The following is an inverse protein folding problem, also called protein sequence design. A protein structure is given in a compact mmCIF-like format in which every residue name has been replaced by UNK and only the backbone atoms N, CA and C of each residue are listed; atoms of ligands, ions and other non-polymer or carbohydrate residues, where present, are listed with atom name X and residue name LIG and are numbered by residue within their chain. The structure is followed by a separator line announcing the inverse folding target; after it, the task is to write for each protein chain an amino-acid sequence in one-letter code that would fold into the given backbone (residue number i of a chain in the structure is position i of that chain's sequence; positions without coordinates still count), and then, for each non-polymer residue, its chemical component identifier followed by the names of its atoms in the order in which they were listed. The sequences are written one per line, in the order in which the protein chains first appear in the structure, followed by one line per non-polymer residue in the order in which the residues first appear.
data_IF_639107780698
#
_entry.id   IF_639107780698
#
_cell.length_a   1.000
_cell.length_b   1.000
_cell.length_c   1.000
_cell.angle_alpha   90.00
_cell.angle_beta   90.00
_cell.angle_gamma   90.00
#
_symmetry.space_group_name_H-M   'P 1'
#
loop_
_entity.id
_entity.type
_entity.pdbx_description
1 polymer ?
#
# COMPACT_ATOMS: atom_id res chain seq x y z
N UNK A 1 -11.16 8.42 -3.30
CA UNK A 1 -10.04 7.79 -2.96
C UNK A 1 -8.99 9.33 -2.34
N UNK A 2 -8.73 8.84 -1.21
CA UNK A 2 -8.25 9.72 -0.21
C UNK A 2 -6.34 9.63 0.36
N UNK A 3 -5.69 8.87 -0.76
CA UNK A 3 -4.47 8.72 -0.48
C UNK A 3 -3.47 9.91 -1.30
N UNK A 4 -2.68 10.61 -0.56
CA UNK A 4 -2.08 11.37 -1.06
C UNK A 4 -0.35 11.23 -0.19
N UNK A 5 0.33 11.80 -0.98
CA UNK A 5 1.90 12.02 -0.43
C UNK A 5 2.18 13.53 -0.42
N UNK A 6 2.75 13.84 1.29
CA UNK A 6 3.24 15.26 1.16
C UNK A 6 4.90 15.20 1.16
N UNK A 7 5.26 16.01 -0.58
CA UNK A 7 6.28 15.80 -1.19
C UNK A 7 7.09 17.20 -0.57
N UNK A 8 8.12 16.73 -0.25
CA UNK A 8 9.02 17.63 0.24
C UNK A 8 9.87 18.22 -0.79
N UNK A 9 10.26 19.26 -1.02
CA UNK A 9 10.76 20.32 -2.43
C UNK A 9 11.48 20.90 -1.87
N UNK A 10 12.51 20.11 -1.59
CA UNK A 10 14.47 21.08 -1.28
C UNK A 10 14.32 21.86 -2.00
N UNK A 11 14.77 21.68 -3.84
CA UNK A 11 14.72 22.29 -4.63
C UNK A 11 14.16 24.02 -4.54
N UNK A 12 12.65 23.63 -4.52
CA UNK A 12 12.04 24.77 -4.14
C UNK A 12 12.04 25.68 -2.87
N UNK A 13 13.01 25.40 -2.15
CA UNK A 13 13.51 26.31 -0.63
C UNK A 13 12.58 25.49 0.52
N UNK A 14 12.99 24.37 0.11
CA UNK A 14 11.96 23.76 1.22
C UNK A 14 10.29 23.56 1.49
N UNK A 15 9.49 23.52 0.47
CA UNK A 15 8.03 23.87 0.13
C UNK A 15 8.06 22.19 0.48
N UNK A 16 6.25 22.13 0.48
CA UNK A 16 5.65 20.94 0.26
C UNK A 16 4.48 20.82 -0.83
N UNK A 17 4.75 19.88 -1.89
CA UNK A 17 3.45 19.68 -2.41
C UNK A 17 2.34 18.75 -2.14
N UNK A 18 1.10 18.64 -2.63
CA UNK A 18 0.20 17.25 -2.42
C UNK A 18 0.22 16.80 -3.46
N UNK A 19 0.50 15.53 -3.51
CA UNK A 19 0.52 14.50 -5.19
C UNK A 19 -0.28 13.17 -4.22
N UNK A 20 -1.14 13.42 -5.63
CA UNK A 20 -2.21 12.90 -5.32
C UNK A 20 -2.06 11.53 -5.70
N UNK A 21 -3.02 10.01 -5.75
CA UNK A 21 -2.76 9.23 -5.92
C UNK A 21 -3.30 8.51 -7.30
N UNK A 22 -3.53 9.91 -8.27
CA UNK A 22 -3.77 9.54 -9.38
C UNK A 22 -2.67 10.45 -10.51
N UNK A 23 -0.94 10.41 -9.62
CA UNK A 23 0.05 11.85 -10.12
C UNK A 23 -0.10 12.43 -10.66
N UNK A 24 -1.24 13.71 -9.39
CA UNK A 24 -1.04 14.92 -9.76
C UNK A 24 -0.97 15.77 -8.59
N UNK A 25 -0.97 17.07 -8.89
CA UNK A 25 -0.72 17.67 -7.89
C UNK A 25 -1.59 19.18 -7.45
N UNK A 26 -1.76 19.08 -6.02
CA UNK A 26 -3.04 20.05 -5.84
C UNK A 26 -2.34 21.34 -6.20
N UNK A 27 -3.19 22.58 -6.97
CA UNK A 27 -2.90 23.96 -7.56
C UNK A 27 -3.41 24.55 -6.00
N UNK A 28 -3.29 25.45 -5.75
CA UNK A 28 -3.78 26.57 -4.75
C UNK A 28 -5.44 27.09 -4.88
N UNK A 29 -5.66 26.90 -6.46
CA UNK A 29 -7.08 27.19 -7.35
C UNK A 29 -8.10 26.20 -6.89
N UNK A 30 -7.15 25.07 -6.16
CA UNK A 30 -8.12 23.81 -6.21
C UNK A 30 -8.67 22.46 -7.41
N UNK A 31 -7.48 22.76 -8.31
CA UNK A 31 -7.12 21.85 -9.27
C UNK A 31 -6.66 20.89 -9.09
N UNK A 32 -6.32 19.59 -10.08
CA UNK A 32 -5.53 18.59 -10.08
C UNK A 32 -4.56 19.15 -11.35
N UNK A 33 -3.09 19.38 -11.41
CA UNK A 33 -3.19 19.51 -12.53
C UNK A 33 -1.40 18.61 -12.49
N UNK A 34 -0.73 18.31 -13.78
CA UNK A 34 0.29 17.09 -13.88
C UNK A 34 1.84 17.03 -13.25
N UNK A 35 1.62 18.45 -13.68
CA UNK A 35 3.19 19.19 -13.37
C UNK A 35 3.53 20.08 -12.13
N UNK A 36 3.94 19.96 -10.74
CA UNK A 36 4.01 20.74 -9.79
C UNK A 36 5.06 22.09 -10.31
N UNK A 37 4.03 23.32 -9.92
CA UNK A 37 4.51 24.69 -10.29
C UNK A 37 4.30 25.11 -9.20
N UNK A 38 4.67 26.57 -9.37
CA UNK A 38 4.83 27.30 -8.16
C UNK A 38 3.37 27.24 -7.33
N UNK A 39 1.98 27.06 -7.93
CA UNK A 39 0.51 27.10 -7.31
C UNK A 39 0.88 25.87 -6.64
N UNK A 40 1.29 24.98 -6.86
CA UNK A 40 1.21 23.56 -6.29
C UNK A 40 2.18 23.60 -4.60
N UNK A 41 2.48 24.52 -4.54
CA UNK A 41 3.83 24.40 -3.33
C UNK A 41 3.61 25.27 -2.25
N UNK A 42 3.42 24.57 -0.91
CA UNK A 42 2.96 25.17 0.81
C UNK A 42 4.30 25.36 1.54
N UNK A 43 3.99 26.27 2.49
CA UNK A 43 5.07 25.88 3.32
C UNK A 43 3.44 25.05 4.52
N UNK A 44 4.45 24.61 5.62
CA UNK A 44 4.43 23.91 6.21
C UNK A 44 4.25 24.70 7.51
N UNK A 45 2.96 25.08 8.16
CA UNK A 45 2.76 25.88 9.21
C UNK A 45 2.34 24.65 10.42
N UNK A 46 2.97 24.21 11.95
CA UNK A 46 1.89 23.57 12.75
C UNK A 46 1.65 24.98 13.94
N UNK A 47 0.29 24.51 14.21
CA UNK A 47 -0.55 25.15 15.57
C UNK A 47 -0.93 24.04 15.92
N UNK A 48 -0.72 23.97 17.47
CA UNK A 48 -1.22 23.17 18.54
C UNK A 48 -0.93 21.36 18.18
N UNK A 49 0.58 20.91 16.99
CA UNK A 49 0.35 19.77 16.49
C UNK A 49 -1.33 19.62 15.18
N UNK A 50 -1.46 20.19 15.11
CA UNK A 50 -2.04 20.31 13.61
C UNK A 50 -1.17 21.37 12.44
N UNK A 51 -1.23 20.84 11.33
CA UNK A 51 -0.50 21.02 10.31
C UNK A 51 -1.72 22.56 9.38
N UNK A 52 -0.97 23.30 9.11
CA UNK A 52 -1.82 24.38 8.07
C UNK A 52 -0.69 24.41 7.11
N UNK A 53 -1.30 24.71 5.52
CA UNK A 53 -0.65 24.51 4.68
C UNK A 53 -0.66 26.45 3.49
N UNK A 54 0.67 26.84 3.36
CA UNK A 54 0.75 28.43 3.10
C UNK A 54 0.94 28.64 1.58
N UNK A 55 0.09 28.98 1.15
CA UNK A 55 0.66 29.12 -0.31
C UNK A 55 1.40 30.28 -1.10
N UNK A 56 1.96 30.38 -1.84
CA UNK A 56 2.66 31.39 -2.16
C UNK A 56 2.15 32.78 -2.21
N UNK A 57 0.72 33.20 -2.22
CA UNK A 57 0.47 34.19 -1.98
C UNK A 57 0.27 34.72 -0.52
N UNK A 58 0.30 33.96 0.54
CA UNK A 58 0.49 33.59 1.73
C UNK A 58 -0.93 33.53 2.61
N UNK A 59 -2.00 33.02 1.22
CA UNK A 59 -3.42 32.39 1.79
C UNK A 59 -2.83 30.60 2.02
N UNK A 60 -4.36 30.39 3.06
CA UNK A 60 -4.26 29.23 3.62
C UNK A 60 -5.01 27.95 2.89
N UNK A 61 -4.32 26.40 2.83
CA UNK A 61 -5.63 25.87 2.02
C UNK A 61 -6.77 25.69 3.16
N UNK A 62 -7.92 25.85 2.80
CA UNK A 62 -9.24 24.63 3.67
C UNK A 62 -9.92 24.46 2.49
N UNK A 63 -10.94 23.54 3.06
CA UNK A 63 -12.09 23.19 2.46
C UNK A 63 -13.17 23.78 2.05
N UNK A 64 -13.68 24.16 0.64
CA UNK A 64 -14.94 25.10 0.45
C UNK A 64 -15.50 24.19 -0.21
N UNK A 65 -17.00 25.22 0.34
CA UNK A 65 -18.13 25.12 -0.44
C UNK A 65 -18.92 23.49 0.20
N UNK A 66 -19.89 23.48 -0.25
CA UNK A 66 -20.72 21.77 0.06
C UNK A 66 -19.71 20.43 -0.37
N UNK A 67 -18.85 20.77 -1.61
CA UNK A 67 -17.82 19.13 -1.90
C UNK A 67 -16.71 19.62 -1.30
N UNK A 68 -16.71 20.12 -0.13
CA UNK A 68 -14.84 21.04 0.13
C UNK A 68 -14.22 20.91 -0.55
N UNK A 69 -13.87 21.45 -1.39
CA UNK A 69 -13.09 21.32 -2.27
C UNK A 69 -11.93 21.88 -1.74
N UNK A 70 -10.84 21.39 -2.00
CA UNK A 70 -9.46 21.79 -1.33
C UNK A 70 -8.89 22.68 -1.81
N UNK A 71 -9.19 24.35 -1.43
CA UNK A 71 -8.36 25.74 -2.15
C UNK A 71 -7.67 26.25 -1.21
N UNK A 72 -6.63 27.20 -1.38
CA UNK A 72 -6.32 28.79 -0.79
C UNK A 72 -6.90 29.77 -0.72
N UNK A 73 -7.29 30.40 0.49
CA UNK A 73 -8.45 31.47 0.54
C UNK A 73 -7.81 32.10 1.42
N UNK A 74 -8.00 31.74 2.85
CA UNK A 74 -8.00 32.54 4.04
C UNK A 74 -6.40 33.00 4.12
N UNK A 75 -6.30 34.54 4.51
CA UNK A 75 -5.06 35.04 5.25
C UNK A 75 -4.92 34.63 6.61
N UNK A 76 -5.68 33.84 7.38
CA UNK A 76 -5.42 33.38 8.98
C UNK A 76 -5.87 32.06 8.93
N UNK A 77 -5.18 31.33 9.67
CA UNK A 77 -5.49 30.20 10.07
C UNK A 77 -6.52 29.97 11.27
N UNK A 78 -7.91 29.73 10.92
CA UNK A 78 -8.57 29.19 11.84
C UNK A 78 -8.97 27.38 12.32
N UNK A 79 -9.88 26.93 12.36
CA UNK A 79 -10.16 25.57 12.53
C UNK A 79 -10.35 24.72 11.49
N UNK A 80 -10.34 25.65 10.16
CA UNK A 80 -10.89 25.39 8.59
C UNK A 80 -9.72 25.09 8.26
N UNK A 81 -8.25 25.83 8.18
CA UNK A 81 -7.10 25.29 7.83
C UNK A 81 -6.04 24.61 8.20
N UNK A 82 -6.79 24.26 9.79
CA UNK A 82 -5.70 22.90 10.55
C UNK A 82 -6.33 21.40 9.97
N UNK A 83 -5.51 20.21 9.69
CA UNK A 83 -5.39 19.39 9.35
C UNK A 83 -4.24 18.47 10.24
N UNK A 84 -5.24 17.47 9.99
CA UNK A 84 -4.05 15.90 11.25
C UNK A 84 -3.55 15.45 9.76
N UNK A 85 -2.63 15.05 9.77
CA UNK A 85 -2.22 13.60 9.37
C UNK A 85 -2.02 12.37 9.81
N UNK A 86 -2.49 11.55 9.11
CA UNK A 86 -2.65 9.77 9.63
C UNK A 86 -2.50 9.41 8.44
N UNK A 87 -1.99 7.90 8.86
CA UNK A 87 -1.32 7.01 8.10
C UNK A 87 -2.09 6.54 7.52
N UNK A 88 -1.64 6.79 5.79
CA UNK A 88 -2.93 5.67 5.45
C UNK A 88 -2.69 3.84 5.39
N UNK A 89 -3.89 3.19 5.85
CA UNK A 89 -3.34 1.92 6.44
C UNK A 89 -3.96 1.32 5.04
N UNK A 90 -2.86 0.41 4.96
CA UNK A 90 -2.85 -0.74 4.01
C UNK A 90 -4.52 -1.54 3.86
N UNK A 91 -5.06 -1.02 2.12
CA UNK A 91 -6.48 -2.24 1.75
C UNK A 91 -6.13 -2.58 0.93
N UNK A 92 -6.77 -4.20 1.36
CA UNK A 92 -6.13 -5.42 0.57
C UNK A 92 -7.09 -5.71 0.05
N UNK A 93 -7.10 -7.04 -1.26
CA UNK A 93 -7.87 -8.05 -1.77
C UNK A 93 -6.95 -9.14 -1.48
N UNK A 94 -7.64 -10.35 -1.58
CA UNK A 94 -6.89 -11.66 -1.31
C UNK A 94 -7.98 -12.19 -2.26
N UNK A 95 -7.08 -13.75 -3.32
CA UNK A 95 -7.33 -14.62 -4.14
C UNK A 95 -7.31 -15.26 -3.53
N UNK A 96 -8.26 -16.42 -3.14
CA UNK A 96 -7.91 -18.06 -2.97
C UNK A 96 -7.35 -18.39 -4.43
N UNK A 97 -6.04 -19.27 -3.62
CA UNK A 97 -5.26 -20.18 -4.96
C UNK A 97 -6.56 -21.60 -5.27
N UNK A 98 -7.24 -22.06 -4.21
CA UNK A 98 -8.33 -22.99 -4.44
C UNK A 98 -9.02 -22.90 -6.07
N UNK A 99 -9.28 -21.92 -6.03
CA UNK A 99 -10.52 -21.96 -6.83
C UNK A 99 -10.36 -20.21 -7.64
N UNK A 100 -9.15 -19.36 -7.38
CA UNK A 100 -8.59 -18.50 -8.30
C UNK A 100 -9.99 -17.02 -8.29
N UNK A 101 -10.44 -17.02 -7.13
CA UNK A 101 -11.55 -16.59 -6.88
C UNK A 101 -11.08 -15.40 -5.65
N UNK A 102 -11.89 -14.23 -5.58
CA UNK A 102 -11.91 -12.81 -4.19
C UNK A 102 -12.48 -13.38 -3.50
N UNK A 103 -12.07 -13.08 -2.44
CA UNK A 103 -12.82 -13.58 -1.00
C UNK A 103 -13.26 -11.96 -0.77
N UNK A 104 -14.26 -12.25 -0.29
CA UNK A 104 -15.44 -10.95 -0.59
C UNK A 104 -16.36 -11.25 0.76
N UNK A 105 -16.96 -10.45 1.46
CA UNK A 105 -18.52 -10.13 1.84
C UNK A 105 -19.64 -10.03 1.45
N UNK A 106 -20.11 -10.01 0.56
CA UNK A 106 -20.98 -9.68 -0.70
C UNK A 106 -22.11 -10.57 -0.22
N UNK A 107 -21.80 -11.83 0.12
CA UNK A 107 -22.94 -12.96 0.20
C UNK A 107 -23.53 -13.13 1.53
N UNK A 108 -23.13 -12.00 3.02
CA UNK A 108 -23.80 -11.95 3.91
C UNK A 108 -23.10 -11.63 4.97
N UNK A 109 -23.37 -12.35 6.12
CA UNK A 109 -22.22 -12.70 6.98
C UNK A 109 -20.76 -13.28 7.12
N UNK A 110 -20.83 -14.59 6.24
CA UNK A 110 -19.56 -15.53 5.99
C UNK A 110 -19.06 -14.88 4.79
N UNK A 111 -17.33 -14.74 5.57
CA UNK A 111 -16.23 -14.57 4.14
C UNK A 111 -16.20 -15.59 3.54
N UNK A 112 -16.23 -15.69 1.99
CA UNK A 112 -16.71 -16.15 0.89
C UNK A 112 -15.44 -16.18 -0.10
N UNK A 113 -14.58 -16.98 -1.14
CA UNK A 113 -14.28 -16.72 -2.10
C UNK A 113 -14.64 -17.38 -3.35
N UNK A 114 -15.36 -16.28 -3.66
CA UNK A 114 -16.17 -16.50 -4.67
C UNK A 114 -16.50 -15.47 -5.60
N UNK A 115 -16.42 -14.13 -5.88
CA UNK A 115 -16.33 -12.76 -6.62
C UNK A 115 -15.18 -13.28 -8.00
N UNK A 116 -15.15 -12.59 -9.28
CA UNK A 116 -14.69 -12.18 -9.88
C UNK A 116 -14.04 -11.11 -10.27
N UNK A 117 -14.27 -10.33 -9.21
CA UNK A 117 -13.31 -9.02 -9.85
C UNK A 117 -13.69 -8.00 -8.16
N UNK A 118 -12.71 -7.36 -8.00
CA UNK A 118 -12.68 -6.46 -6.78
C UNK A 118 -13.51 -5.19 -6.68
N UNK A 119 -14.32 -5.54 -5.72
CA UNK A 119 -15.38 -4.03 -5.51
C UNK A 119 -15.08 -3.82 -3.88
N UNK A 120 -15.68 -3.11 -3.44
CA UNK A 120 -15.44 -2.56 -1.94
C UNK A 120 -16.24 -3.55 -1.01
N UNK A 121 -16.74 -4.59 -2.04
CA UNK A 121 -17.01 -5.76 -0.57
C UNK A 121 -15.58 -6.90 -0.66
N UNK A 122 -14.68 -6.78 -1.82
CA UNK A 122 -13.70 -7.12 -1.88
C UNK A 122 -12.21 -6.56 -1.34
N UNK A 123 -12.53 -5.07 -0.40
CA UNK A 123 -11.45 -4.51 -0.14
C UNK A 123 -11.57 -4.77 1.56
N UNK A 124 -10.63 -5.18 2.16
CA UNK A 124 -10.16 -5.08 3.27
C UNK A 124 -9.38 -3.72 3.76
N UNK A 125 -9.40 -3.09 5.15
CA UNK A 125 -8.84 -2.64 5.85
C UNK A 125 -7.93 -3.08 6.58
N UNK A 126 -6.42 -3.58 6.74
CA UNK A 126 -5.80 -3.76 7.57
C UNK A 126 -5.20 -3.13 8.61
N UNK A 127 -5.52 -3.75 9.97
CA UNK A 127 -5.20 -2.79 10.95
C UNK A 127 -4.32 -3.59 12.17
N UNK A 128 -3.07 -3.19 12.03
CA UNK A 128 -1.88 -3.89 12.62
C UNK A 128 -2.02 -3.49 14.66
N UNK A 129 -2.38 -4.60 14.99
CA UNK A 129 -2.50 -4.65 16.45
C UNK A 129 -0.77 -4.65 17.14
N UNK A 130 -0.25 -3.65 18.02
CA UNK A 130 0.94 -3.64 17.96
C UNK A 130 1.38 -4.38 18.97
N UNK A 131 0.32 -5.13 19.94
CA UNK A 131 0.70 -5.86 21.15
C UNK A 131 0.84 -7.91 20.45
N UNK A 132 -0.21 -7.72 19.91
CA UNK A 132 0.20 -8.98 19.38
C UNK A 132 0.62 -9.64 17.96
N UNK A 133 1.36 -8.32 17.50
CA UNK A 133 2.34 -8.26 16.02
C UNK A 133 0.97 -9.17 15.15
N UNK A 134 -0.41 -8.92 15.07
CA UNK A 134 -1.67 -9.58 14.26
C UNK A 134 -2.35 -8.26 13.96
N UNK A 135 -2.53 -9.05 12.76
CA UNK A 135 -3.92 -8.33 11.59
C UNK A 135 -5.21 -8.31 12.11
N UNK A 136 -6.00 -6.88 12.42
CA UNK A 136 -7.57 -7.24 12.23
C UNK A 136 -8.02 -6.77 10.50
N UNK A 137 -8.93 -7.46 10.06
CA UNK A 137 -9.07 -7.14 8.75
C UNK A 137 -10.72 -6.46 8.94
N UNK A 138 -10.72 -5.57 8.22
CA UNK A 138 -12.26 -4.69 8.21
C UNK A 138 -12.66 -4.55 7.25
N UNK A 139 -13.79 -4.49 6.77
CA UNK A 139 -14.90 -4.08 6.04
C UNK A 139 -15.34 -3.40 5.55
N UNK A 140 -15.76 -2.53 4.54
CA UNK A 140 -15.96 -1.65 4.23
C UNK A 140 -17.36 -0.90 5.07
N UNK A 141 -18.13 -1.72 5.58
CA UNK A 141 -19.01 -1.90 6.75
C UNK A 141 -18.92 -1.81 8.37
N UNK A 142 -17.55 -1.59 8.75
CA UNK A 142 -16.79 -1.33 9.83
C UNK A 142 -16.93 -2.81 10.95
N UNK A 143 -17.00 -3.79 10.28
CA UNK A 143 -16.91 -5.15 10.53
C UNK A 143 -15.66 -5.32 10.33
N UNK A 144 -15.25 -6.23 11.27
CA UNK A 144 -13.72 -7.73 11.49
C UNK A 144 -14.41 -8.87 11.06
N UNK A 145 -13.56 -9.50 10.73
CA UNK A 145 -13.30 -10.34 10.34
C UNK A 145 -13.37 -11.29 11.81
N UNK A 146 -14.08 -12.54 12.06
CA UNK A 146 -13.98 -12.88 13.30
C UNK A 146 -13.84 -14.38 13.05
N UNK A 147 -12.96 -15.35 14.14
CA UNK A 147 -13.33 -16.84 14.01
C UNK A 147 -14.14 -17.24 14.81
N UNK A 148 -15.30 -17.95 14.30
CA UNK A 148 -16.48 -18.43 15.06
C UNK A 148 -16.50 -20.09 15.60
N UNK A 149 -17.08 -19.89 16.60
CA UNK A 149 -17.07 -21.44 17.38
C UNK A 149 -17.06 -22.71 16.59
N UNK A 150 -17.64 -22.54 15.30
CA UNK A 150 -17.49 -23.64 14.36
C UNK A 150 -16.10 -23.77 13.58
N UNK A 151 -15.94 -22.56 13.61
CA UNK A 151 -14.09 -22.40 12.78
C UNK A 151 -14.43 -22.03 11.74
N UNK A 152 -15.52 -21.08 11.31
CA UNK A 152 -16.25 -20.40 10.20
C UNK A 152 -15.14 -19.07 10.67
N UNK A 153 -15.17 -18.56 9.11
CA UNK A 153 -14.54 -16.88 9.20
C UNK A 153 -16.07 -16.26 9.38
N UNK A 154 -16.02 -15.24 10.09
CA UNK A 154 -17.39 -14.08 9.76
C UNK A 154 -16.98 -12.91 9.43
N UNK A 155 -18.02 -11.61 8.88
CA UNK A 155 -17.50 -10.27 8.90
C UNK A 155 -18.40 -9.60 9.91
N UNK A 156 -18.86 -10.45 10.96
CA UNK A 156 -20.33 -9.67 12.08
C UNK A 156 -19.44 -8.87 12.74
N UNK A 157 -18.33 -8.85 13.44
CA UNK A 157 -17.59 -8.06 14.87
C UNK A 157 -17.81 -6.91 14.78
N UNK A 158 -18.19 -6.46 15.27
CA UNK A 158 -18.56 -4.81 15.74
C UNK A 158 -17.36 -3.99 16.27
N UNK A 159 -16.34 -5.20 16.92
CA UNK A 159 -15.28 -4.52 18.17
C UNK A 159 -14.04 -5.46 17.55
N UNK A 160 -12.90 -4.92 17.95
CA UNK A 160 -11.66 -5.65 18.10
C UNK A 160 -11.65 -6.98 19.63
N UNK A 161 -11.50 -7.79 19.17
CA UNK A 161 -11.82 -9.10 20.05
C UNK A 161 -9.93 -10.25 19.81
N UNK A 162 -10.31 -11.05 20.47
CA UNK A 162 -9.34 -12.16 19.93
C UNK A 162 -9.28 -12.90 19.18
N UNK A 163 -10.45 -13.26 18.51
CA UNK A 163 -11.10 -13.88 17.63
C UNK A 163 -11.09 -13.03 16.24
N UNK A 164 -10.85 -11.85 16.07
CA UNK A 164 -10.69 -10.85 15.20
C UNK A 164 -9.55 -10.70 15.04
N UNK A 165 -8.34 -11.50 15.56
CA UNK A 165 -6.59 -11.61 14.99
C UNK A 165 -6.37 -12.85 13.83
N UNK A 166 -5.62 -12.16 13.05
CA UNK A 166 -4.66 -13.30 12.30
C UNK A 166 -3.63 -12.73 11.83
N UNK A 167 -2.66 -13.87 11.63
CA UNK A 167 -1.54 -14.12 11.12
C UNK A 167 -1.67 -14.10 10.03
N UNK A 168 -0.79 -13.22 9.38
CA UNK A 168 -0.31 -13.15 7.93
C UNK A 168 0.88 -13.92 7.60
N UNK A 169 0.85 -15.03 7.34
CA UNK A 169 1.88 -16.08 6.98
C UNK A 169 2.56 -16.61 5.85
N UNK A 170 3.26 -15.95 5.17
CA UNK A 170 4.16 -15.27 3.55
C UNK A 170 4.63 -16.41 3.67
N UNK A 171 4.68 -17.22 2.41
CA UNK A 171 5.40 -18.50 1.84
C UNK A 171 6.05 -18.17 0.53
N UNK A 172 6.93 -19.18 0.03
CA UNK A 172 8.16 -19.06 -0.78
C UNK A 172 7.77 -18.64 -2.36
N UNK A 173 6.19 -18.68 -2.21
CA UNK A 173 5.97 -18.60 -3.88
C UNK A 173 4.84 -17.67 -4.12
N UNK A 174 5.10 -16.41 -2.65
CA UNK A 174 3.84 -15.23 -2.88
C UNK A 174 3.09 -15.14 -2.41
N UNK A 175 2.55 -16.49 -2.32
CA UNK A 175 1.11 -16.66 -1.45
C UNK A 175 0.81 -16.36 0.11
N UNK A 176 -0.07 -15.89 0.35
CA UNK A 176 0.06 -15.72 2.22
C UNK A 176 -1.25 -16.61 2.53
N UNK A 177 -0.99 -17.10 4.19
CA UNK A 177 -1.89 -17.95 4.33
C UNK A 177 -2.39 -17.21 5.86
N UNK A 178 -3.67 -17.02 5.98
CA UNK A 178 -4.06 -16.42 7.27
C UNK A 178 -4.34 -17.67 8.09
N UNK A 179 -3.28 -17.75 10.20
CA UNK A 179 -3.47 -18.03 10.91
C UNK A 179 -4.67 -17.50 11.76
N UNK A 180 -5.75 -18.14 12.21
CA UNK A 180 -6.70 -17.56 13.60
C UNK A 180 -6.25 -17.96 14.88
N UNK A 181 -6.76 -16.95 15.38
CA UNK A 181 -6.50 -17.23 17.32
C UNK A 181 -6.95 -18.86 17.39
N UNK A 182 -7.46 -20.15 16.81
CA UNK A 182 -7.32 -21.35 17.24
C UNK A 182 -6.40 -22.08 16.49
N UNK A 183 -4.89 -21.38 16.42
CA UNK A 183 -4.01 -21.52 15.83
C UNK A 183 -4.20 -22.51 14.74
N UNK A 184 -5.50 -22.66 13.83
CA UNK A 184 -5.24 -23.24 12.73
C UNK A 184 -5.39 -22.27 11.41
N UNK A 185 -4.77 -22.55 9.92
CA UNK A 185 -4.85 -21.92 9.02
C UNK A 185 -6.01 -22.03 8.50
N UNK A 186 -6.55 -20.50 7.90
CA UNK A 186 -7.97 -20.57 7.09
C UNK A 186 -7.69 -21.21 5.96
N UNK A 187 -9.11 -22.04 5.18
CA UNK A 187 -8.71 -22.80 4.27
C UNK A 187 -10.07 -22.52 3.83
N UNK A 188 -10.25 -22.19 2.43
CA UNK A 188 -11.38 -21.87 1.62
C UNK A 188 -11.90 -23.71 1.00
N UNK A 189 -13.36 -23.78 1.51
CA UNK A 189 -14.24 -24.65 1.10
C UNK A 189 -14.49 -24.79 -0.74
N UNK A 190 -14.75 -25.59 -1.04
CA UNK A 190 -15.00 -25.67 -2.13
C UNK A 190 -16.15 -24.86 -2.72
N UNK A 191 -17.22 -24.65 -1.77
CA UNK A 191 -18.34 -24.03 -1.69
C UNK A 191 -18.07 -22.62 -1.66
N UNK A 192 -16.43 -22.15 -1.63
CA UNK A 192 -16.19 -21.06 -1.43
C UNK A 192 -16.26 -20.03 0.10
N UNK A 193 -16.70 -20.63 1.14
CA UNK A 193 -16.68 -20.50 2.47
C UNK A 193 -14.86 -20.51 2.99
N UNK A 194 -15.12 -19.53 4.16
CA UNK A 194 -13.58 -19.40 4.85
C UNK A 194 -13.59 -19.98 5.98
N UNK A 195 -12.91 -21.36 6.40
CA UNK A 195 -12.87 -21.73 7.59
C UNK A 195 -11.26 -21.94 8.07
N UNK A 196 -11.24 -21.52 9.71
CA UNK A 196 -10.30 -22.07 10.42
C UNK A 196 -9.64 -23.53 11.02
N UNK A 197 -9.42 -24.23 10.19
CA UNK A 197 -9.81 -25.71 10.45
C UNK A 197 -8.19 -26.92 9.76
N UNK A 198 -7.64 -25.86 9.04
CA UNK A 198 -6.47 -26.46 8.22
C UNK A 198 -5.32 -26.68 9.55
N UNK A 199 -4.18 -27.65 8.99
CA UNK A 199 -2.81 -27.09 10.13
C UNK A 199 -1.52 -27.54 8.92
N UNK A 200 -2.04 -27.39 7.37
CA UNK A 200 -1.34 -27.27 6.72
C UNK A 200 -1.27 -26.90 5.62
N UNK A 201 -0.28 -26.11 4.90
CA UNK A 201 -0.26 -24.82 4.04
C UNK A 201 -0.28 -25.63 2.35
N UNK A 202 -1.04 -25.50 1.57
CA UNK A 202 -1.99 -26.11 0.90
C UNK A 202 -2.34 -25.05 -0.05
N UNK A 203 -3.04 -25.79 -1.43
CA UNK A 203 -4.16 -24.52 -2.49
C UNK A 203 -5.39 -24.15 -1.83
N UNK A 204 -5.69 -24.84 -0.89
CA UNK A 204 -6.97 -24.56 0.06
C UNK A 204 -6.89 -23.68 0.96
N UNK A 205 -5.71 -23.32 2.21
CA UNK A 205 -5.00 -22.75 2.87
C UNK A 205 -4.47 -21.37 2.23
N UNK A 206 -4.04 -21.35 1.17
CA UNK A 206 -3.21 -20.43 0.25
C UNK A 206 -4.18 -19.19 -0.43
N UNK A 207 -3.69 -17.68 -0.27
CA UNK A 207 -4.36 -16.84 -1.09
C UNK A 207 -3.37 -16.30 -1.16
N UNK A 208 -3.70 -15.01 -2.65
CA UNK A 208 -2.52 -14.14 -2.99
C UNK A 208 -3.06 -12.84 -3.05
N UNK A 209 -2.46 -12.12 -2.53
CA UNK A 209 -2.52 -10.26 -1.86
C UNK A 209 -2.07 -9.48 -3.07
N UNK A 210 -3.31 -8.37 -3.11
CA UNK A 210 -3.08 -7.46 -3.81
C UNK A 210 -3.34 -6.09 -2.58
N UNK A 211 -2.15 -5.07 -2.65
CA UNK A 211 -2.72 -3.86 -2.26
C UNK A 211 -3.21 -2.74 -2.92
N UNK A 212 -4.60 -2.40 -2.82
CA UNK A 212 -5.51 -2.16 -3.65
C UNK A 212 -5.52 -0.42 -3.68
N UNK A 213 -5.46 0.26 -2.31
CA UNK A 213 -4.92 1.24 -2.04
C UNK A 213 -4.01 2.17 -2.29
N UNK A 214 -2.85 1.15 -3.64
CA UNK A 214 -1.47 1.81 -3.82
C UNK A 214 -1.73 1.78 -5.26
N UNK A 215 -2.52 2.10 -5.60
CA UNK A 215 -2.11 2.00 -7.73
C UNK A 215 -0.70 3.03 -8.25
N UNK A 216 -0.28 3.60 -7.01
CA UNK A 216 0.73 4.39 -7.33
C UNK A 216 1.36 4.06 -6.12
N UNK A 217 3.20 3.58 -6.14
CA UNK A 217 3.79 3.82 -4.92
C UNK A 217 5.00 4.70 -4.92
N UNK A 218 5.33 5.22 -3.62
CA UNK A 218 6.60 5.85 -3.23
C UNK A 218 7.46 5.03 -1.78
N UNK A 219 8.27 4.23 -2.64
CA UNK A 219 9.39 3.45 -1.66
C UNK A 219 10.31 4.20 -1.12
N UNK A 220 10.57 3.77 0.57
CA UNK A 220 11.36 5.00 0.78
C UNK A 220 12.15 3.23 1.89
N UNK A 221 13.62 3.52 2.06
CA UNK A 221 14.51 2.48 2.92
C UNK A 221 15.22 3.58 3.88
N UNK A 222 15.73 3.11 5.22
CA UNK A 222 16.77 3.96 6.05
C UNK A 222 17.66 4.78 5.14
N UNK A 223 18.00 4.55 4.00
CA UNK A 223 19.11 5.36 3.21
C UNK A 223 18.27 6.47 2.72
N UNK A 224 17.30 6.28 2.55
CA UNK A 224 16.47 7.59 1.48
C UNK A 224 15.17 6.64 0.78
N UNK A 225 14.86 7.58 -0.33
CA UNK A 225 14.02 7.51 -1.16
C UNK A 225 14.02 6.58 -2.05
N UNK A 226 13.39 5.64 -3.23
CA UNK A 226 13.97 4.74 -4.52
C UNK A 226 13.53 6.09 -5.58
N UNK A 227 14.86 6.57 -6.02
CA UNK A 227 14.59 7.22 -7.01
C UNK A 227 15.62 6.96 -8.10
N UNK A 228 15.58 7.84 -9.53
CA UNK A 228 16.88 7.75 -10.45
C UNK A 228 18.22 8.26 -9.82
N UNK A 229 18.97 7.45 -9.95
CA UNK A 229 20.49 7.57 -10.08
C UNK A 229 20.72 9.04 -10.65
N UNK A 230 21.49 9.54 -9.65
CA UNK A 230 22.33 11.16 -10.09
C UNK A 230 23.13 11.05 -12.06
N UNK A 231 22.32 11.48 -12.83
CA UNK A 231 22.73 11.45 -14.23
C UNK A 231 21.85 10.40 -14.82
N UNK A 232 21.52 9.40 -14.68
CA UNK A 232 20.68 8.52 -15.21
C UNK A 232 19.06 8.55 -15.27
N UNK A 233 18.41 8.23 -16.11
CA UNK A 233 16.64 8.40 -16.68
C UNK A 233 16.16 7.11 -16.29
N UNK A 234 16.94 6.02 -16.37
CA UNK A 234 16.26 4.68 -16.18
C UNK A 234 17.01 3.86 -14.92
N UNK A 235 18.09 4.16 -14.15
CA UNK A 235 18.78 3.31 -13.27
C UNK A 235 18.13 3.88 -11.73
N UNK A 236 17.87 2.85 -10.85
CA UNK A 236 16.98 3.58 -9.62
C UNK A 236 18.26 2.76 -8.35
N UNK A 237 18.23 3.90 -7.45
CA UNK A 237 19.09 3.74 -6.32
C UNK A 237 17.98 3.99 -5.28
N UNK A 238 18.36 3.80 -3.84
CA UNK A 238 17.84 3.55 -3.03
C UNK A 238 18.18 4.80 -1.89
N UNK A 239 18.84 5.92 -2.20
CA UNK A 239 19.40 6.37 -1.28
C UNK A 239 18.99 8.03 -1.52
N UNK A 240 18.15 8.26 -2.57
CA UNK A 240 17.87 9.74 -2.85
C UNK A 240 16.90 10.52 -1.88
N UNK A 241 17.27 11.56 -2.48
CA UNK A 241 16.29 12.79 -1.44
C UNK A 241 14.82 13.15 -2.50
N UNK A 242 14.69 12.76 -3.32
CA UNK A 242 13.63 12.93 -3.93
C UNK A 242 13.11 11.22 -4.15
N UNK A 243 12.12 11.09 -3.86
CA UNK A 243 11.54 9.36 -4.86
C UNK A 243 11.05 9.38 -6.55
N UNK A 244 11.06 8.51 -7.22
CA UNK A 244 10.16 8.11 -8.42
C UNK A 244 8.80 7.71 -8.02
N UNK A 245 7.89 7.69 -8.40
CA UNK A 245 6.65 7.56 -8.43
C UNK A 245 6.55 6.20 -9.55
N UNK A 246 6.05 4.80 -8.76
CA UNK A 246 6.30 4.08 -9.25
C UNK A 246 4.28 3.59 -9.78
N UNK A 247 3.79 2.99 -10.77
CA UNK A 247 2.73 2.83 -10.89
C UNK A 247 2.49 1.17 -10.96
N UNK A 248 1.61 0.94 -10.35
CA UNK A 248 1.76 -0.60 -9.85
C UNK A 248 0.39 -1.12 -11.05
N UNK A 249 0.55 -2.00 -11.46
CA UNK A 249 -0.31 -2.90 -12.87
C UNK A 249 -0.33 -4.41 -11.79
N UNK A 250 -1.49 -4.49 -11.75
CA UNK A 250 -1.80 -5.69 -11.23
C UNK A 250 -2.09 -7.31 -12.02
N UNK A 251 -0.97 -7.62 -12.00
CA UNK A 251 -0.92 -9.24 -12.77
C UNK A 251 -1.97 -10.34 -12.27
N UNK A 252 -1.60 -11.76 -12.36
CA UNK A 252 -2.57 -12.57 -11.86
C UNK A 252 -1.57 -13.22 -10.21
N UNK A 253 -2.87 -13.52 -9.60
CA UNK A 253 -2.57 -14.29 -8.15
C UNK A 253 -1.68 -14.10 -7.79
N UNK A 254 -1.77 -12.41 -7.21
CA UNK A 254 -0.84 -11.22 -6.91
C UNK A 254 0.56 -10.84 -7.31
N UNK A 255 0.44 -11.20 -8.10
CA UNK A 255 1.90 -10.66 -8.80
C UNK A 255 1.31 -9.12 -9.04
N UNK A 256 2.31 -8.17 -8.95
CA UNK A 256 2.16 -6.72 -9.64
C UNK A 256 3.46 -6.26 -10.78
N UNK A 257 3.45 -5.75 -11.46
CA UNK A 257 3.90 -5.22 -12.65
C UNK A 257 4.46 -3.55 -11.89
N UNK A 258 5.54 -3.04 -11.88
CA UNK A 258 6.06 -1.54 -11.84
C UNK A 258 6.37 -1.12 -13.02
N UNK A 259 5.74 0.03 -12.91
CA UNK A 259 6.06 1.02 -14.48
C UNK A 259 6.72 1.99 -13.56
N UNK A 260 7.27 3.00 -14.66
CA UNK A 260 7.99 4.54 -14.26
C UNK A 260 6.84 5.17 -15.10
N UNK A 261 6.79 6.41 -15.07
CA UNK A 261 5.98 7.93 -15.90
C UNK A 261 6.15 7.80 -16.90
N UNK A 262 7.61 6.82 -17.27
CA UNK A 262 8.12 6.94 -19.16
C UNK A 262 6.86 5.63 -19.66
N UNK A 263 6.26 5.39 -19.15
CA UNK A 263 5.48 3.56 -19.56
C UNK A 263 6.08 2.85 -19.74
N UNK A 264 7.66 2.62 -18.82
CA UNK A 264 8.70 1.38 -19.21
C UNK A 264 8.19 0.90 -18.06
N UNK A 265 8.45 -0.38 -17.93
CA UNK A 265 8.27 -1.54 -17.14
C UNK A 265 9.68 -1.65 -16.28
N UNK A 266 9.71 -1.68 -14.48
CA UNK A 266 10.61 -2.25 -14.39
C UNK A 266 11.50 -3.59 -14.75
N UNK A 267 12.89 -3.55 -14.42
CA UNK A 267 13.65 -4.78 -15.37
C UNK A 267 14.92 -5.02 -14.32
N UNK A 268 15.02 -5.66 -14.03
CA UNK A 268 16.17 -6.47 -12.59
C UNK A 268 17.33 -7.18 -13.22
N UNK A 269 18.75 -6.33 -13.07
CA UNK A 269 19.53 -7.32 -13.71
C UNK A 269 20.77 -7.60 -12.32
N UNK A 270 21.82 -8.03 -12.76
CA UNK A 270 23.22 -8.18 -11.53
C UNK A 270 23.18 -7.09 -11.41
N UNK A 271 23.32 -5.62 -11.83
CA UNK A 271 24.14 -4.72 -11.41
C UNK A 271 22.61 -3.34 -10.66
N UNK A 272 21.43 -4.00 -11.31
CA UNK A 272 20.06 -3.21 -9.91
C UNK A 272 18.95 -3.33 -10.82
N UNK A 273 18.39 -2.08 -10.81
CA UNK A 273 16.47 -1.83 -11.03
C UNK A 273 16.86 -1.25 -12.16
N UNK A 274 16.33 -0.95 -13.07
CA UNK A 274 15.84 -0.11 -14.43
C UNK A 274 15.15 0.05 -14.91
N UNK A 275 14.61 0.94 -15.46
CA UNK A 275 12.70 1.68 -15.87
C UNK A 275 12.95 1.69 -17.17
N UNK A 276 13.07 0.82 -18.34
CA UNK A 276 13.40 1.17 -19.70
C UNK A 276 12.37 -0.25 -20.40
N UNK A 277 12.18 -1.25 -19.59
CA UNK A 277 11.88 -2.36 -20.32
C UNK A 277 10.34 -1.95 -21.43
N UNK A 278 9.89 -3.04 -22.09
CA UNK A 278 8.95 -3.07 -22.75
C UNK A 278 8.26 -4.06 -21.93
N UNK A 279 8.91 -5.21 -21.65
CA UNK A 279 8.76 -6.50 -20.75
C UNK A 279 8.40 -6.37 -19.50
N UNK A 280 7.21 -6.76 -19.15
CA UNK A 280 6.83 -7.00 -17.28
C UNK A 280 7.63 -7.74 -16.66
N UNK A 281 8.12 -7.13 -15.32
CA UNK A 281 8.97 -8.74 -14.43
C UNK A 281 7.91 -8.25 -13.35
N UNK A 282 7.03 -9.78 -12.97
CA UNK A 282 6.63 -9.70 -11.75
C UNK A 282 6.85 -9.64 -10.50
N UNK A 283 6.51 -8.83 -9.55
CA UNK A 283 6.75 -8.68 -8.37
C UNK A 283 5.71 -9.35 -7.22
N UNK A 284 5.64 -9.89 -5.74
CA UNK A 284 5.32 -10.04 -5.10
C UNK A 284 4.76 -8.85 -4.10
N UNK A 285 3.77 -8.43 -3.53
CA UNK A 285 3.94 -7.52 -2.68
C UNK A 285 3.46 -8.06 -1.18
N UNK A 286 4.49 -8.14 0.18
CA UNK A 286 4.41 -9.09 1.09
C UNK A 286 4.40 -7.41 2.13
N UNK A 287 3.28 -7.59 2.61
CA UNK A 287 3.21 -6.75 3.78
C UNK A 287 3.68 -7.61 5.22
N UNK A 288 4.31 -7.07 5.69
CA UNK A 288 5.29 -7.34 6.79
C UNK A 288 5.21 -6.14 8.15
N UNK A 289 5.10 -5.09 8.29
CA UNK A 289 4.52 -4.12 8.74
C UNK A 289 3.42 -3.11 8.60
N UNK A 290 2.90 -2.55 9.46
CA UNK A 290 1.63 -1.42 8.99
C UNK A 290 1.88 -0.26 7.99
N UNK A 291 3.41 -0.29 7.82
CA UNK A 291 3.75 1.04 6.72
C UNK A 291 4.95 0.53 6.20
N UNK A 292 4.90 -0.84 5.79
CA UNK A 292 6.24 -1.53 5.28
C UNK A 292 5.59 -3.12 4.40
N UNK A 293 6.25 -3.08 3.70
CA UNK A 293 6.76 -4.30 2.32
C UNK A 293 8.07 -4.61 2.19
N UNK A 294 7.84 -5.94 2.01
CA UNK A 294 9.00 -6.53 1.64
C UNK A 294 8.33 -6.74 -0.23
N UNK A 295 9.46 -6.68 -0.80
CA UNK A 295 9.28 -6.77 -2.47
C UNK A 295 9.79 -7.63 -3.17
N UNK A 296 9.23 -9.06 -3.40
CA UNK A 296 10.36 -10.66 -3.85
C UNK A 296 9.95 -10.22 -5.39
N UNK A 297 10.82 -10.79 -6.14
CA UNK A 297 11.09 -11.16 -7.65
C UNK A 297 9.85 -12.41 -7.45
N UNK A 298 8.27 -12.10 -8.94
CA UNK A 298 8.05 -13.92 -9.09
C UNK A 298 8.17 -14.84 -10.07
N UNK A 299 9.84 -13.74 -10.77
CA UNK A 299 11.19 -14.67 -11.29
C UNK A 299 11.71 -16.23 -10.49
N UNK A 300 11.98 -17.23 -11.05
CA UNK A 300 12.75 -18.24 -10.70
C UNK A 300 13.47 -18.16 -9.53
N UNK A 301 14.08 -17.10 -9.19
CA UNK A 301 15.01 -16.69 -8.03
C UNK A 301 14.32 -16.56 -6.72
N UNK A 302 12.84 -16.20 -6.92
CA UNK A 302 12.02 -15.81 -5.68
C UNK A 302 13.05 -14.94 -4.71
N UNK A 303 13.99 -13.90 -5.31
CA UNK A 303 14.53 -13.12 -4.32
C UNK A 303 13.98 -12.14 -3.92
N UNK A 304 14.65 -11.13 -2.72
CA UNK A 304 13.98 -9.85 -2.31
C UNK A 304 14.85 -8.95 -3.15
N UNK A 305 14.26 -7.85 -3.20
CA UNK A 305 14.54 -6.27 -3.11
C UNK A 305 14.87 -5.72 -2.19
N UNK A 306 16.68 -5.58 -2.22
CA UNK A 306 17.50 -4.92 -0.80
C UNK A 306 17.88 -3.25 -1.31
N UNK A 307 18.28 -2.90 -0.23
CA UNK A 307 19.10 -1.86 0.02
C UNK A 307 20.50 -2.05 0.45
N UNK A 308 21.46 -1.78 -0.73
CA UNK A 308 22.68 -2.40 -0.48
C UNK A 308 23.56 -1.44 -0.22
N UNK A 309 24.59 -1.33 0.14
CA UNK A 309 25.87 -0.20 0.30
C UNK A 309 25.45 0.71 -0.92
N UNK A 310 25.59 2.38 -0.77
CA UNK A 310 25.89 3.76 -1.38
C UNK A 310 24.81 3.54 -1.92
N UNK A 311 23.29 2.87 -1.52
CA UNK A 311 22.31 3.28 -2.66
C UNK A 311 21.92 1.86 -3.12
N UNK A 312 22.88 1.32 -3.74
CA UNK A 312 22.44 0.05 -4.56
C UNK A 312 21.32 -0.46 -4.28
N UNK A 313 19.91 -0.68 -5.26
CA UNK A 313 18.78 -1.15 -5.11
C UNK A 313 18.99 -2.20 -6.39
N UNK A 314 18.76 -3.42 -5.81
CA UNK A 314 18.75 -4.81 -6.38
C UNK A 314 18.34 -6.16 -5.60
N UNK A 315 18.29 -7.01 -6.74
CA UNK A 315 17.75 -8.60 -6.04
C UNK A 315 19.05 -9.04 -5.07
N UNK A 316 18.14 -9.69 -3.93
CA UNK A 316 20.00 -10.05 -3.27
C UNK A 316 19.37 -11.35 -2.85
N UNK A 317 18.92 -12.13 -1.58
CA UNK A 317 18.84 -13.88 -1.46
C UNK A 317 17.07 -13.77 -0.92
N UNK A 318 17.12 -15.18 -0.64
CA UNK A 318 15.62 -15.80 -0.35
C UNK A 318 14.35 -15.38 0.57
N UNK A 319 15.78 -14.96 1.67
CA UNK A 319 15.38 -14.96 3.46
C UNK A 319 14.88 -13.26 3.40
N UNK A 320 13.64 -13.79 3.88
CA UNK A 320 12.89 -12.45 4.23
C UNK A 320 13.64 -11.60 5.53
N UNK A 321 14.14 -12.27 6.37
CA UNK A 321 14.33 -11.72 7.70
C UNK A 321 15.80 -10.67 6.79
N UNK A 322 16.58 -11.07 6.17
CA UNK A 322 17.30 -10.26 5.57
C UNK A 322 16.65 -9.11 4.55
N UNK A 323 15.73 -9.20 4.11
CA UNK A 323 15.18 -8.11 2.69
C UNK A 323 14.67 -6.63 3.60
N UNK A 324 15.37 -5.96 2.72
CA UNK A 324 14.65 -4.82 3.08
C UNK A 324 13.17 -4.64 2.95
N UNK A 325 12.90 -3.74 4.13
CA UNK A 325 11.50 -3.57 4.53
C UNK A 325 10.98 -1.76 3.85
N UNK A 326 10.66 -2.12 2.77
CA UNK A 326 10.20 -0.74 2.57
C UNK A 326 9.48 -0.01 2.73
N UNK A 327 9.20 1.51 3.12
CA UNK A 327 7.94 2.54 3.65
C UNK A 327 7.59 2.43 2.64
N UNK A 328 6.41 2.36 2.29
CA UNK A 328 5.58 2.72 1.02
C UNK A 328 4.28 3.79 1.03
#
# INVERSE_FOLDING_TARGET
DTLFTLEFRVDNGGKYALHTCNNKYLSREGKLVDECNPNCLYSAEYHSGQLALRDVSGAYLSPIGSKAVLKSRSNSVTKDELFTLEDSLPQASFVAALNSRYVSVKQGVDVTANQDEISDHETFQLEWDSATKRWYIRTMQDRYWTLESGGGIQASGDKRSSNALFDLVWQGDGSVSFRANNGKLIATKRSGHLYANSDVVDDSSKYFFYLVNRPILVLKCEQGFVGFKAGSSVRLECNRATYETIQVERGEKGVVYFKGRNGKFWHVDGEGVHVDSDAAEGFFLELREPTRICLKSAGPGGCYLSAGKNGAFRLTDTDCATATKWEY
#
